data_IF_475718869961
#
_entry.id   IF_475718869961
#
_cell.length_a   1.000
_cell.length_b   1.000
_cell.length_c   1.000
_cell.angle_alpha   90.00
_cell.angle_beta   90.00
_cell.angle_gamma   90.00
#
_symmetry.space_group_name_H-M   'P 1'
#
loop_
_entity.id
_entity.type
_entity.pdbx_description
1 polymer ?
#
# COMPACT_ATOMS: atom_id res chain seq x y z
N UNK A 1 10.38 -13.98 -14.36
CA UNK A 1 10.16 -12.28 -14.33
C UNK A 1 10.40 -11.55 -13.72
N UNK A 2 10.90 -10.77 -15.02
CA UNK A 2 11.99 -9.50 -13.82
C UNK A 2 10.77 -8.60 -13.17
N UNK A 3 10.94 -8.24 -11.62
CA UNK A 3 10.08 -6.82 -11.52
C UNK A 3 10.58 -5.82 -12.12
N UNK A 4 11.25 -5.55 -13.04
CA UNK A 4 11.86 -4.41 -13.40
C UNK A 4 10.33 -3.83 -14.68
N UNK A 5 9.32 -4.49 -14.94
CA UNK A 5 8.11 -3.81 -14.95
C UNK A 5 7.23 -3.47 -14.25
N UNK A 6 7.52 -2.80 -12.67
CA UNK A 6 6.77 -2.34 -11.68
C UNK A 6 7.19 -1.06 -11.22
N UNK A 7 6.25 -0.27 -11.85
CA UNK A 7 6.38 1.90 -11.82
C UNK A 7 7.22 2.52 -10.68
N UNK A 8 8.65 1.88 -10.94
CA UNK A 8 9.51 3.04 -9.59
C UNK A 8 9.58 4.56 -9.49
N UNK A 9 9.09 5.06 -10.13
CA UNK A 9 8.54 6.28 -10.33
C UNK A 9 7.58 7.02 -9.96
N UNK A 10 6.90 5.71 -9.29
CA UNK A 10 5.88 5.88 -8.04
C UNK A 10 5.98 5.95 -6.59
N UNK A 11 5.63 6.62 -5.42
CA UNK A 11 5.45 6.74 -4.42
C UNK A 11 5.30 5.29 -3.55
N UNK A 12 6.10 4.87 -2.96
CA UNK A 12 5.61 3.34 -1.94
C UNK A 12 6.09 3.95 -0.60
N UNK A 13 5.25 3.10 0.11
CA UNK A 13 5.35 3.12 1.80
C UNK A 13 6.75 2.13 1.93
N UNK A 14 7.61 2.43 2.36
CA UNK A 14 9.08 1.77 3.13
C UNK A 14 8.64 1.23 4.58
N UNK A 15 8.10 2.43 5.34
CA UNK A 15 7.75 1.97 6.34
C UNK A 15 7.07 2.56 7.52
N UNK A 16 6.25 2.23 8.60
CA UNK A 16 5.45 3.04 9.44
C UNK A 16 6.91 3.82 10.07
N UNK A 17 6.49 5.01 10.24
CA UNK A 17 7.54 6.12 10.65
C UNK A 17 8.01 6.03 12.18
N UNK A 18 7.31 4.94 13.31
CA UNK A 18 7.50 4.76 14.05
C UNK A 18 8.68 3.41 14.14
N UNK A 19 8.74 2.51 12.91
CA UNK A 19 9.24 1.43 13.10
C UNK A 19 10.92 1.89 12.63
N UNK A 20 11.28 2.98 12.06
CA UNK A 20 12.43 3.91 11.52
C UNK A 20 12.88 4.74 13.26
N UNK A 21 14.25 4.34 13.49
CA UNK A 21 15.04 4.89 14.44
C UNK A 21 16.26 5.43 14.76
N UNK A 22 17.12 6.43 15.54
CA UNK A 22 18.13 7.07 15.20
C UNK A 22 19.08 5.82 15.90
N UNK A 23 18.24 4.68 16.39
CA UNK A 23 19.36 3.73 16.98
C UNK A 23 19.75 2.20 16.30
N UNK A 24 19.00 2.00 15.00
CA UNK A 24 18.90 0.90 14.59
C UNK A 24 18.82 0.97 12.74
N UNK A 25 19.29 0.30 12.02
CA UNK A 25 18.99 0.59 10.42
C UNK A 25 17.80 -0.57 10.61
N UNK A 26 16.55 -0.34 9.78
CA UNK A 26 15.82 -1.04 9.03
C UNK A 26 15.58 -1.64 7.98
N UNK A 27 15.88 -2.72 7.50
CA UNK A 27 16.08 -3.48 6.54
C UNK A 27 14.73 -3.26 5.79
N UNK A 28 14.42 -3.15 4.72
CA UNK A 28 13.29 -3.37 3.85
C UNK A 28 13.42 -3.47 2.47
N UNK A 29 12.45 -4.18 1.62
CA UNK A 29 12.52 -4.68 0.29
C UNK A 29 11.09 -4.27 -0.53
N UNK A 30 11.46 -3.01 -1.26
CA UNK A 30 10.36 -2.27 -2.57
C UNK A 30 10.97 -2.83 -4.06
N UNK A 31 10.07 -3.43 -4.38
CA UNK A 31 10.02 -3.58 -5.69
C UNK A 31 11.53 -4.70 -6.37
N UNK A 32 12.05 -5.29 -5.26
CA UNK A 32 13.23 -6.34 -5.05
C UNK A 32 14.39 -5.60 -4.79
N UNK A 33 14.28 -3.57 -4.87
CA UNK A 33 14.92 -3.16 -4.64
C UNK A 33 15.94 -3.29 -2.73
N UNK A 34 16.73 -3.84 -2.12
CA UNK A 34 17.01 -4.18 -0.69
C UNK A 34 17.41 -2.45 0.13
N UNK A 35 16.48 -1.82 0.69
CA UNK A 35 16.85 -0.64 0.97
C UNK A 35 16.96 -0.64 2.89
N UNK A 36 18.25 -0.13 3.32
CA UNK A 36 18.28 0.50 4.91
C UNK A 36 17.54 1.79 5.18
N UNK A 37 17.08 1.77 6.02
CA UNK A 37 15.98 2.82 6.70
C UNK A 37 16.71 3.08 7.80
N UNK A 38 16.70 4.85 7.53
CA UNK A 38 17.82 4.90 9.31
C UNK A 38 17.35 6.46 9.31
N UNK A 39 17.48 7.07 10.41
CA UNK A 39 17.08 8.42 10.88
C UNK A 39 18.40 9.07 10.84
N UNK A 40 18.67 10.56 10.45
CA UNK A 40 19.79 11.70 10.78
C UNK A 40 19.87 11.96 11.62
N UNK A 41 20.86 12.87 12.04
CA UNK A 41 21.12 13.36 13.51
C UNK A 41 20.09 14.62 13.59
N UNK A 42 19.55 14.78 12.39
CA UNK A 42 18.12 15.29 12.65
C UNK A 42 16.47 14.68 12.95
N UNK A 43 16.95 14.03 12.78
CA UNK A 43 15.68 13.19 12.70
C UNK A 43 14.56 12.88 11.68
N UNK A 44 15.55 13.28 10.46
CA UNK A 44 14.57 12.87 9.03
C UNK A 44 15.26 11.47 8.52
N UNK A 45 13.89 10.89 7.98
CA UNK A 45 13.96 9.54 7.40
C UNK A 45 15.61 9.44 6.18
N UNK A 46 16.19 8.53 6.16
CA UNK A 46 16.84 8.76 4.82
C UNK A 46 16.98 7.24 4.63
N UNK A 47 16.40 7.09 3.16
CA UNK A 47 16.49 5.63 2.31
C UNK A 47 17.47 5.14 1.72
N UNK A 48 18.13 4.40 1.70
CA UNK A 48 19.91 3.66 1.06
C UNK A 48 19.45 2.69 0.41
N UNK A 49 19.93 2.07 -0.62
CA UNK A 49 20.28 0.78 -1.09
C UNK A 49 21.21 0.06 0.05
N UNK A 50 20.70 -0.97 0.04
CA UNK A 50 21.14 -1.84 1.58
C UNK A 50 22.32 -2.93 0.97
N UNK A 51 23.32 -1.74 0.61
CA UNK A 51 24.28 -2.23 -0.28
C UNK A 51 25.88 -1.00 -0.28
N UNK A 52 26.72 -1.81 1.21
CA UNK A 52 27.89 -1.01 1.28
C UNK A 52 28.48 -0.71 -0.28
N UNK A 53 29.05 0.27 -0.52
CA UNK A 53 30.22 0.71 -2.19
C UNK A 53 31.18 0.04 -1.88
N UNK A 54 31.66 -0.57 -0.72
CA UNK A 54 32.77 -1.03 -0.83
C UNK A 54 33.19 -2.51 -1.14
N UNK A 55 32.21 -3.28 -0.26
CA UNK A 55 32.68 -4.69 -0.95
C UNK A 55 31.43 -5.48 -0.67
N UNK A 56 30.17 -4.61 -1.08
CA UNK A 56 28.62 -5.19 -1.48
C UNK A 56 27.96 -5.54 0.29
N UNK A 57 28.50 -5.60 1.25
CA UNK A 57 28.12 -5.71 2.69
C UNK A 57 27.01 -5.10 2.75
N UNK A 58 25.81 -5.70 3.79
CA UNK A 58 24.03 -5.17 3.53
C UNK A 58 24.77 -3.51 4.72
N UNK A 59 24.17 -2.66 4.67
CA UNK A 59 24.15 -1.69 5.17
C UNK A 59 23.36 -2.03 6.80
N UNK A 60 22.01 -2.57 6.17
CA UNK A 60 20.88 -2.47 7.79
C UNK A 60 21.77 -3.35 8.51
N UNK A 61 22.50 -4.19 8.12
CA UNK A 61 23.38 -5.12 9.50
C UNK A 61 24.54 -3.92 9.95
N UNK A 62 24.66 -2.65 9.96
CA UNK A 62 25.23 -1.91 10.36
C UNK A 62 25.09 -0.96 11.43
N UNK A 63 25.65 0.32 12.06
CA UNK A 63 24.99 0.79 13.36
C UNK A 63 24.78 2.60 13.05
N UNK A 64 23.46 2.99 13.72
CA UNK A 64 23.83 4.58 13.68
C UNK A 64 24.22 5.28 15.10
N UNK A 65 25.12 5.91 14.60
CA UNK A 65 25.30 6.35 15.69
C UNK A 65 25.36 8.39 15.13
N UNK A 66 24.64 9.07 16.22
CA UNK A 66 24.59 10.56 15.20
C UNK A 66 23.91 10.64 14.22
N UNK A 67 23.31 10.25 13.60
CA UNK A 67 22.44 9.96 12.23
C UNK A 67 23.37 10.04 11.47
N UNK A 68 24.93 8.80 11.31
CA UNK A 68 25.72 8.19 10.72
C UNK A 68 25.54 6.83 10.42
N UNK A 69 25.77 6.59 9.47
CA UNK A 69 25.38 5.17 8.95
C UNK A 69 26.85 4.37 9.18
N UNK A 70 27.21 3.56 10.07
CA UNK A 70 28.53 2.75 9.96
C UNK A 70 28.53 1.45 9.18
N UNK A 71 29.06 1.13 7.79
CA UNK A 71 29.09 -0.10 7.44
C UNK A 71 29.55 -1.10 8.51
N UNK A 72 29.14 -2.78 9.06
CA UNK A 72 29.20 -3.79 10.07
C UNK A 72 30.95 -3.85 9.50
N UNK A 73 31.44 -4.47 8.27
CA UNK A 73 32.33 -4.98 8.12
C UNK A 73 33.67 -4.43 7.70
N UNK A 74 34.03 -3.26 7.27
CA UNK A 74 34.96 -2.15 7.19
C UNK A 74 35.10 -0.96 8.40
N UNK A 75 33.66 -0.59 8.44
CA UNK A 75 33.70 0.66 9.54
C UNK A 75 33.28 2.18 8.77
N UNK A 76 33.05 1.32 7.27
CA UNK A 76 32.93 2.87 6.56
C UNK A 76 31.31 3.36 7.07
N UNK A 77 31.73 5.21 7.24
CA UNK A 77 30.64 5.67 7.50
C UNK A 77 30.21 6.72 6.45
N UNK A 78 28.58 6.59 6.22
CA UNK A 78 28.01 6.96 5.18
C UNK A 78 27.33 8.41 6.06
N UNK A 79 27.18 9.50 5.11
CA UNK A 79 26.25 10.56 5.74
C UNK A 79 25.15 10.57 5.55
N UNK A 80 24.37 11.60 5.68
CA UNK A 80 22.54 11.96 5.30
C UNK A 80 22.45 11.27 3.62
N UNK A 81 23.37 12.00 3.06
CA UNK A 81 22.92 11.68 1.29
C UNK A 81 23.86 11.06 0.87
N UNK A 82 24.08 9.87 1.20
CA UNK A 82 24.63 8.72 1.31
C UNK A 82 26.52 9.17 0.79
N UNK A 83 27.00 10.17 1.20
CA UNK A 83 28.49 10.43 0.80
C UNK A 83 29.52 9.72 1.98
N UNK A 84 30.61 9.21 1.36
CA UNK A 84 31.60 8.50 2.56
C UNK A 84 32.18 10.04 3.49
N UNK A 85 31.92 9.70 4.88
CA UNK A 85 32.65 10.37 5.48
C UNK A 85 33.46 10.05 6.55
N UNK A 86 33.96 9.13 6.04
CA UNK A 86 35.03 8.74 7.20
C UNK A 86 35.37 7.22 6.60
N UNK A 87 36.55 6.82 5.98
CA UNK A 87 37.54 5.54 6.09
C UNK A 87 38.05 5.12 7.05
N UNK A 88 38.14 4.19 7.90
CA UNK A 88 38.97 4.70 9.18
C UNK A 88 40.33 3.52 9.09
N UNK A 89 40.47 2.98 8.02
CA UNK A 89 41.70 2.23 7.34
C UNK A 89 42.54 2.79 6.22
N UNK A 90 41.62 4.39 6.08
CA UNK A 90 42.80 5.21 5.52
C UNK A 90 42.87 6.42 6.27
N UNK A 91 42.51 6.74 7.44
CA UNK A 91 42.65 8.06 8.04
C UNK A 91 41.54 8.47 8.48
N UNK A 92 40.63 8.05 8.25
CA UNK A 92 38.96 8.50 8.35
C UNK A 92 38.62 9.47 7.51
N UNK A 93 38.28 10.44 7.98
CA UNK A 93 37.24 11.57 7.12
C UNK A 93 38.53 12.28 6.75
N UNK A 94 39.43 12.54 6.68
CA UNK A 94 40.21 13.22 5.93
C UNK A 94 40.68 12.46 3.95
N UNK A 95 40.72 11.33 4.31
CA UNK A 95 40.67 10.62 2.60
C UNK A 95 39.56 10.53 2.78
N UNK A 96 38.50 10.18 3.35
CA UNK A 96 36.84 10.54 2.90
C UNK A 96 36.72 11.64 1.88
N UNK A 97 37.07 12.68 2.53
CA UNK A 97 36.77 14.22 1.88
C UNK A 97 37.23 14.15 0.51
N UNK A 98 37.98 13.12 0.04
CA UNK A 98 38.74 13.35 -1.19
C UNK A 98 37.98 12.49 -2.54
N UNK A 99 37.14 11.36 -1.65
CA UNK A 99 36.85 10.24 -2.36
C UNK A 99 35.68 10.57 -3.81
N UNK A 100 35.03 11.77 -3.31
CA UNK A 100 33.60 11.78 -4.08
C UNK A 100 32.91 10.96 -4.38
N UNK A 101 33.05 9.32 -3.76
CA UNK A 101 32.02 8.06 -4.06
C UNK A 101 30.86 8.12 -2.75
N UNK A 102 29.71 8.02 -3.46
CA UNK A 102 28.59 7.79 -2.60
C UNK A 102 27.67 6.35 -2.46
N UNK A 103 26.61 5.93 -1.69
CA UNK A 103 25.79 4.94 -1.39
C UNK A 103 24.80 5.44 -1.91
N UNK A 104 23.74 4.94 -3.11
CA UNK A 104 22.82 5.08 -3.82
C UNK A 104 21.80 5.92 -2.37
N UNK A 105 21.06 7.00 -2.59
CA UNK A 105 20.15 6.89 -1.67
C UNK A 105 18.59 7.37 -2.49
N UNK A 106 17.62 6.92 -2.02
CA UNK A 106 16.47 7.36 -2.91
C UNK A 106 15.68 8.54 -2.18
N UNK A 107 14.58 9.19 -2.95
CA UNK A 107 13.78 10.39 -2.85
C UNK A 107 13.03 9.80 -2.07
N UNK A 108 12.95 10.67 -0.21
CA UNK A 108 12.06 10.07 0.64
C UNK A 108 10.78 11.30 0.94
N UNK A 109 9.88 10.80 1.33
CA UNK A 109 9.14 11.64 2.15
C UNK A 109 8.43 11.24 3.06
N UNK A 110 8.64 12.05 4.57
CA UNK A 110 7.42 11.51 5.90
C UNK A 110 5.90 12.10 5.55
N UNK A 111 4.97 11.18 5.53
CA UNK A 111 3.49 12.01 5.50
C UNK A 111 2.80 10.59 6.30
N UNK A 112 1.70 11.65 7.16
CA UNK A 112 0.57 10.84 7.72
C UNK A 112 1.30 9.71 8.63
N UNK A 113 2.37 9.92 9.15
CA UNK A 113 2.82 8.50 9.94
C UNK A 113 3.65 7.37 9.39
N UNK A 114 3.93 7.75 7.76
CA UNK A 114 4.55 6.84 6.81
C UNK A 114 5.56 7.70 6.63
N UNK A 115 6.66 6.90 6.21
CA UNK A 115 8.02 7.08 5.28
C UNK A 115 7.46 6.14 4.36
N UNK A 116 7.63 7.52 3.05
CA UNK A 116 7.38 6.76 1.34
C UNK A 116 8.97 7.29 0.79
N UNK A 117 9.00 6.01 -0.26
CA UNK A 117 10.08 5.89 -1.25
C UNK A 117 9.65 6.72 -2.59
N UNK A 118 10.55 6.82 -3.64
CA UNK A 118 10.10 6.94 -4.57
C UNK A 118 12.23 6.49 -5.34
N UNK A 119 12.06 5.20 -6.15
CA UNK A 119 13.15 4.96 -6.60
C UNK A 119 13.99 5.28 -7.68
N UNK A 120 12.87 5.92 -8.73
CA UNK A 120 13.88 6.30 -10.04
C UNK A 120 12.60 7.82 -10.13
N UNK A 121 12.92 8.18 -9.46
CA UNK A 121 11.95 9.40 -10.19
C UNK A 121 12.33 9.96 -11.33
N UNK A 122 10.90 10.85 -12.20
CA UNK A 122 11.21 11.33 -13.29
C UNK A 122 9.95 12.28 -13.59
N UNK A 123 9.96 12.22 -14.89
CA UNK A 123 8.81 13.54 -15.42
C UNK A 123 7.26 13.23 -14.87
N UNK A 124 6.65 11.77 -15.28
CA UNK A 124 5.83 11.29 -14.20
C UNK A 124 5.96 11.23 -12.83
N UNK A 125 6.37 11.53 -12.26
CA UNK A 125 6.66 11.30 -11.02
C UNK A 125 5.55 12.07 -10.13
N UNK A 126 4.79 11.89 -9.12
CA UNK A 126 3.72 12.63 -8.57
C UNK A 126 4.93 13.65 -7.69
N UNK A 127 4.23 14.97 -7.35
CA UNK A 127 4.84 15.69 -6.55
C UNK A 127 5.15 14.99 -5.24
N UNK A 128 4.09 14.36 -4.60
CA UNK A 128 4.24 14.00 -3.68
C UNK A 128 3.46 12.51 -3.60
N UNK A 129 3.19 11.57 -2.39
CA UNK A 129 2.61 10.82 -1.82
C UNK A 129 1.06 10.94 -2.11
N UNK A 130 0.00 10.32 -2.15
CA UNK A 130 -1.48 11.05 -1.78
C UNK A 130 -1.58 10.82 0.19
N UNK A 131 -2.30 11.64 0.29
CA UNK A 131 -2.70 11.96 1.60
C UNK A 131 -3.43 11.19 2.41
N UNK A 132 -3.97 10.79 3.68
CA UNK A 132 -4.59 9.98 4.10
C UNK A 132 -6.56 10.57 4.27
N UNK A 133 -6.30 11.80 3.89
CA UNK A 133 -7.07 12.94 3.52
C UNK A 133 -7.62 12.58 2.75
N UNK A 134 -7.04 13.04 1.56
CA UNK A 134 -7.10 13.00 0.25
C UNK A 134 -7.75 11.23 -0.32
N UNK A 135 -7.13 10.19 0.37
CA UNK A 135 -7.94 8.73 0.72
C UNK A 135 -9.09 8.63 1.20
N UNK A 136 -9.72 9.78 2.52
CA UNK A 136 -11.24 9.81 2.37
C UNK A 136 -10.69 9.70 3.97
N UNK A 137 -9.30 9.26 5.08
CA UNK A 137 -9.26 8.54 6.28
C UNK A 137 -9.30 9.93 7.19
N UNK A 138 -10.10 10.36 7.44
CA UNK A 138 -10.10 11.68 8.40
C UNK A 138 -10.85 11.91 9.49
N UNK A 139 -11.70 10.75 9.82
CA UNK A 139 -12.34 10.26 10.72
C UNK A 139 -11.55 10.22 11.84
N UNK A 140 -12.48 10.33 13.48
CA UNK A 140 -11.64 10.20 14.90
C UNK A 140 -11.20 9.16 14.92
N UNK A 141 -11.92 8.18 14.59
CA UNK A 141 -11.56 6.69 15.25
C UNK A 141 -10.63 6.48 13.91
N UNK A 142 -8.93 5.33 14.75
CA UNK A 142 -8.50 5.24 13.66
C UNK A 142 -7.69 3.73 13.96
N UNK A 143 -7.04 3.12 12.87
CA UNK A 143 -6.89 1.65 13.03
C UNK A 143 -6.08 1.39 12.23
N UNK A 144 -4.99 1.49 12.43
CA UNK A 144 -3.56 0.65 11.29
C UNK A 144 -3.36 -0.34 11.37
N UNK A 145 -3.11 -1.16 10.19
CA UNK A 145 -2.65 -2.91 10.36
C UNK A 145 -1.58 -2.93 8.98
N UNK A 146 -0.77 -4.03 9.05
CA UNK A 146 -0.18 -4.52 8.29
C UNK A 146 0.04 -5.78 7.99
N UNK A 147 -0.25 -6.39 6.69
CA UNK A 147 -0.79 -7.08 5.92
C UNK A 147 0.35 -8.08 4.85
N UNK A 148 0.73 -9.61 4.96
CA UNK A 148 1.79 -9.76 4.10
C UNK A 148 0.90 -10.26 3.36
N UNK A 149 1.12 -10.42 1.64
CA UNK A 149 0.73 -11.90 1.04
C UNK A 149 1.74 -12.16 -0.06
N UNK A 150 1.32 -13.49 -0.40
CA UNK A 150 2.08 -14.24 -1.30
C UNK A 150 1.24 -14.34 -2.34
N UNK A 151 1.31 -12.97 -3.47
CA UNK A 151 0.43 -13.14 -4.22
C UNK A 151 1.18 -11.24 -4.96
N UNK A 152 1.03 -11.33 -6.11
CA UNK A 152 1.09 -10.29 -6.96
C UNK A 152 0.79 -8.35 -6.63
N UNK A 153 0.88 -7.27 -6.81
CA UNK A 153 0.72 -6.57 -6.27
C UNK A 153 -1.18 -5.92 -7.35
N UNK A 154 -0.77 -6.63 -8.45
CA UNK A 154 -2.31 -6.64 -9.00
C UNK A 154 -3.93 -7.49 -8.55
N UNK A 155 -3.02 -8.66 -7.82
CA UNK A 155 -4.25 -9.63 -7.01
C UNK A 155 -4.53 -8.89 -6.53
N UNK A 156 -3.75 -8.41 -5.12
CA UNK A 156 -3.68 -7.72 -4.13
C UNK A 156 -4.85 -6.19 -4.23
N UNK A 157 -4.09 -5.74 -4.73
CA UNK A 157 -5.51 -4.50 -5.10
C UNK A 157 -6.79 -4.42 -5.68
N UNK A 158 -7.16 -5.33 -6.40
CA UNK A 158 -8.16 -6.04 -7.21
C UNK A 158 -8.72 -6.28 -5.54
N UNK A 159 -8.54 -7.28 -5.17
CA UNK A 159 -9.03 -8.03 -3.14
C UNK A 159 -9.65 -6.68 -2.68
N UNK A 160 -8.90 -5.29 -2.67
CA UNK A 160 -9.53 -4.52 -1.94
C UNK A 160 -10.47 -3.79 -2.35
N UNK A 161 -11.13 -3.83 -3.61
CA UNK A 161 -12.46 -2.76 -4.41
C UNK A 161 -13.01 -4.12 -5.04
N UNK A 162 -12.84 -5.49 -4.99
CA UNK A 162 -14.15 -6.53 -5.57
C UNK A 162 -14.79 -6.85 -4.61
N UNK A 163 -15.97 -6.53 -4.51
CA UNK A 163 -17.00 -6.53 -3.65
C UNK A 163 -17.83 -8.06 -3.68
N UNK A 164 -17.75 -8.93 -4.97
CA UNK A 164 -18.32 -10.40 -4.94
C UNK A 164 -17.51 -11.34 -4.43
N UNK A 165 -16.60 -11.05 -3.75
CA UNK A 165 -15.41 -11.90 -2.91
C UNK A 165 -16.68 -11.95 -1.44
N UNK A 166 -16.46 -10.52 -0.97
CA UNK A 166 -16.87 -10.63 -0.10
C UNK A 166 -18.27 -10.85 0.81
N UNK A 167 -19.19 -11.35 0.28
CA UNK A 167 -20.16 -12.69 0.07
C UNK A 167 -19.85 -13.89 0.46
N UNK A 168 -18.60 -14.67 -0.25
CA UNK A 168 -18.06 -16.07 -0.16
C UNK A 168 -17.08 -15.90 1.00
N UNK A 169 -15.87 -15.26 1.13
CA UNK A 169 -14.29 -14.61 1.43
C UNK A 169 -15.03 -14.96 2.82
N UNK A 170 -16.15 -13.57 3.27
CA UNK A 170 -16.27 -13.09 4.44
C UNK A 170 -17.57 -12.90 5.14
N UNK A 171 -18.26 -14.38 5.11
CA UNK A 171 -19.18 -15.49 5.11
C UNK A 171 -19.69 -14.49 6.44
N UNK A 172 -21.02 -13.73 6.42
CA UNK A 172 -21.65 -13.75 7.73
C UNK A 172 -20.54 -12.68 8.81
N UNK A 173 -19.10 -11.73 8.26
CA UNK A 173 -18.98 -10.83 8.55
C UNK A 173 -19.48 -9.41 7.65
N UNK A 174 -19.45 -9.90 6.25
CA UNK A 174 -20.08 -8.41 5.31
C UNK A 174 -21.35 -8.54 4.80
N UNK A 175 -21.48 -9.84 4.15
CA UNK A 175 -22.47 -10.37 3.42
C UNK A 175 -22.72 -11.73 3.43
N UNK A 176 -23.78 -11.83 2.78
CA UNK A 176 -24.82 -13.34 2.82
C UNK A 176 -24.63 -13.41 1.34
N UNK A 177 -24.70 -14.52 0.36
CA UNK A 177 -25.16 -14.65 -0.66
C UNK A 177 -25.99 -14.80 -1.23
N UNK A 178 -26.76 -13.80 -1.53
CA UNK A 178 -27.92 -13.59 -1.86
C UNK A 178 -28.68 -14.03 -3.03
N UNK A 179 -27.89 -13.57 -3.83
CA UNK A 179 -27.74 -13.25 -5.49
C UNK A 179 -28.71 -12.05 -5.79
N UNK A 180 -28.80 -10.70 -5.22
CA UNK A 180 -29.29 -9.84 -5.11
C UNK A 180 -28.83 -8.95 -6.25
N UNK A 181 -29.07 -8.10 -7.27
CA UNK A 181 -28.41 -7.31 -8.18
C UNK A 181 -27.86 -6.33 -8.08
N UNK A 182 -26.51 -6.19 -8.18
CA UNK A 182 -26.03 -4.81 -7.56
C UNK A 182 -26.00 -4.04 -8.70
N UNK A 183 -26.13 -2.74 -9.13
CA UNK A 183 -26.35 -1.62 -10.21
C UNK A 183 -24.54 -1.01 -9.54
N UNK A 184 -23.88 -0.79 -10.30
CA UNK A 184 -22.19 -0.66 -10.11
C UNK A 184 -22.32 0.47 -11.21
N UNK A 185 -21.57 1.66 -10.76
CA UNK A 185 -20.86 2.54 -12.48
C UNK A 185 -19.58 2.53 -11.45
N UNK A 186 -19.04 2.40 -13.23
CA UNK A 186 -17.07 2.39 -13.13
C UNK A 186 -17.09 3.49 -13.83
N UNK A 187 -15.86 4.32 -13.09
CA UNK A 187 -15.38 5.56 -14.19
C UNK A 187 -13.54 5.39 -14.27
N UNK A 188 -13.06 5.50 -15.32
CA UNK A 188 -11.84 5.45 -15.49
C UNK A 188 -11.48 6.92 -15.89
N UNK A 189 -10.61 7.40 -15.47
CA UNK A 189 -10.08 8.87 -15.77
C UNK A 189 -8.48 8.89 -15.15
N UNK A 190 -7.46 9.07 -15.87
CA UNK A 190 -6.03 9.97 -15.54
C UNK A 190 -5.50 8.56 -14.48
N UNK A 191 -5.25 7.47 -14.67
CA UNK A 191 -5.20 6.21 -13.78
C UNK A 191 -5.88 6.56 -12.25
N UNK A 192 -6.84 6.90 -12.34
CA UNK A 192 -7.72 6.56 -11.51
C UNK A 192 -9.53 5.76 -11.59
N UNK A 193 -9.58 5.10 -10.75
CA UNK A 193 -10.70 4.34 -10.89
C UNK A 193 -11.66 4.34 -9.88
N UNK A 194 -13.05 5.03 -10.52
CA UNK A 194 -13.92 5.44 -9.21
C UNK A 194 -15.28 4.62 -9.55
N UNK A 195 -15.65 4.01 -8.55
CA UNK A 195 -16.53 2.32 -8.52
C UNK A 195 -18.12 3.11 -7.31
N UNK A 196 -18.79 3.23 -7.84
CA UNK A 196 -20.13 4.00 -7.11
C UNK A 196 -21.35 2.36 -7.13
N UNK A 197 -21.70 2.02 -5.83
CA UNK A 197 -22.84 0.77 -5.73
C UNK A 197 -24.20 1.56 -5.90
N UNK A 198 -24.94 1.36 -6.27
CA UNK A 198 -26.48 1.76 -6.22
C UNK A 198 -27.30 1.08 -5.48
N UNK A 199 -28.08 1.40 -4.37
CA UNK A 199 -28.84 0.71 -3.63
C UNK A 199 -28.69 -0.58 -2.85
N UNK A 200 -27.26 -0.40 -2.52
CA UNK A 200 -26.58 -1.60 -2.00
C UNK A 200 -27.29 -1.32 -0.26
N UNK A 201 -28.01 -2.86 0.74
CA UNK A 201 -28.28 -3.11 1.74
C UNK A 201 -27.22 -3.46 2.28
N UNK A 202 -26.15 -2.62 3.10
CA UNK A 202 -25.19 -3.92 3.55
C UNK A 202 -25.84 -4.31 4.62
N UNK A 203 -25.28 -5.84 4.98
CA UNK A 203 -25.77 -6.11 6.47
C UNK A 203 -24.33 -6.93 6.97
N UNK A 204 -23.50 -5.90 7.64
CA UNK A 204 -22.48 -5.82 8.72
C UNK A 204 -22.25 -6.82 9.82
N UNK A 205 -22.85 -7.86 9.88
CA UNK A 205 -23.21 -8.89 10.80
C UNK A 205 -24.05 -8.39 11.87
N UNK A 206 -23.48 -8.89 13.49
CA UNK A 206 -24.51 -8.14 14.43
C UNK A 206 -23.48 -6.32 14.51
N UNK A 207 -22.66 -5.57 13.74
CA UNK A 207 -22.11 -4.90 13.68
C UNK A 207 -23.38 -3.70 12.80
N UNK A 208 -23.79 -4.02 11.94
CA UNK A 208 -24.52 -3.56 11.20
C UNK A 208 -25.89 -3.58 11.64
N UNK A 209 -26.51 -4.08 12.41
CA UNK A 209 -27.73 -4.37 13.44
C UNK A 209 -27.71 -3.41 14.63
N UNK A 210 -26.38 -2.63 13.98
CA UNK A 210 -25.94 -1.59 15.49
C UNK A 210 -26.17 -0.69 14.74
N UNK A 211 -25.46 -0.47 13.77
CA UNK A 211 -25.13 0.71 12.50
C UNK A 211 -25.90 1.12 11.76
N UNK A 212 -26.57 0.29 10.88
CA UNK A 212 -28.18 0.13 10.43
C UNK A 212 -29.34 -0.68 10.90
N UNK A 213 -29.56 -0.55 12.03
CA UNK A 213 -31.20 -1.38 12.42
C UNK A 213 -32.15 -1.79 11.60
N UNK A 214 -32.15 -0.64 10.44
CA UNK A 214 -33.56 -0.51 9.63
C UNK A 214 -32.93 -1.27 8.72
N UNK A 215 -31.74 -1.61 7.90
CA UNK A 215 -31.45 -2.60 7.34
C UNK A 215 -31.71 -1.33 5.59
N UNK A 216 -31.46 -0.08 6.01
CA UNK A 216 -31.97 0.81 5.14
C UNK A 216 -30.47 1.48 4.22
N UNK A 217 -31.15 1.61 2.63
CA UNK A 217 -29.48 1.56 1.88
C UNK A 217 -28.83 2.76 2.72
N UNK A 218 -27.08 2.33 1.68
CA UNK A 218 -26.23 2.82 2.29
C UNK A 218 -25.49 3.51 1.23
N UNK A 219 -24.63 4.46 1.14
CA UNK A 219 -24.09 5.22 0.33
C UNK A 219 -22.31 4.18 0.01
N UNK A 220 -21.79 3.76 -1.06
CA UNK A 220 -20.77 3.23 -1.00
C UNK A 220 -19.85 3.25 -2.24
N UNK A 221 -18.47 3.80 -2.03
CA UNK A 221 -17.96 4.06 -3.01
C UNK A 221 -16.44 3.51 -2.86
N UNK A 222 -15.81 2.86 -3.88
CA UNK A 222 -14.45 2.45 -3.80
C UNK A 222 -13.67 3.41 -5.03
N UNK A 223 -12.43 3.05 -4.78
CA UNK A 223 -11.52 4.26 -5.28
C UNK A 223 -10.11 2.97 -5.62
N UNK A 224 -9.54 3.46 -6.55
CA UNK A 224 -8.31 3.09 -7.24
C UNK A 224 -7.03 3.96 -7.65
N UNK A 225 -6.38 4.46 -7.09
CA UNK A 225 -5.64 5.11 -7.76
C UNK A 225 -3.86 4.87 -7.72
N UNK A 226 -3.61 4.43 -9.48
CA UNK A 226 -2.57 3.87 -9.46
C UNK A 226 -1.33 4.52 -9.21
N UNK A 227 -0.24 3.30 -8.96
CA UNK A 227 -0.25 1.73 -9.14
C UNK A 227 -0.74 0.96 -8.34
N UNK A 228 -1.34 1.34 -6.99
CA UNK A 228 -0.95 0.52 -5.74
C UNK A 228 -1.77 1.03 -4.57
N UNK A 229 -2.27 1.91 -4.97
CA UNK A 229 -3.79 2.77 -3.82
C UNK A 229 -5.10 2.40 -3.75
N UNK A 230 -5.63 2.30 -2.66
CA UNK A 230 -7.21 2.05 -2.89
C UNK A 230 -7.76 2.49 -1.60
N UNK A 231 -9.13 3.07 -1.63
CA UNK A 231 -9.94 3.65 -0.63
C UNK A 231 -11.57 2.77 -0.82
N UNK A 232 -11.86 2.31 0.08
CA UNK A 232 -13.26 2.30 0.50
C UNK A 232 -14.13 2.83 1.15
N UNK A 233 -15.01 3.43 1.24
CA UNK A 233 -15.77 4.40 1.93
C UNK A 233 -17.41 4.13 1.98
N UNK A 234 -18.11 3.97 3.23
CA UNK A 234 -18.74 3.27 3.38
C UNK A 234 -19.83 4.60 4.23
N UNK A 235 -20.64 5.09 3.94
CA UNK A 235 -21.91 5.80 4.45
C UNK A 235 -23.23 5.41 4.88
N UNK A 236 -23.62 5.14 6.38
CA UNK A 236 -24.54 4.70 6.68
C UNK A 236 -25.50 5.84 7.27
N UNK A 237 -26.46 5.28 7.57
CA UNK A 237 -27.99 5.93 7.66
C UNK A 237 -27.47 6.48 9.36
N UNK A 238 -28.06 7.47 9.42
CA UNK A 238 -27.54 8.50 10.89
C UNK A 238 -26.27 9.13 11.07
N UNK A 239 -25.43 9.19 9.51
CA UNK A 239 -24.49 9.89 9.18
C UNK A 239 -22.98 8.90 10.11
N UNK A 240 -22.61 7.64 10.25
CA UNK A 240 -22.12 7.08 10.89
C UNK A 240 -21.15 6.69 9.27
N UNK A 241 -19.53 6.96 9.48
CA UNK A 241 -18.62 6.55 8.36
C UNK A 241 -17.83 5.25 8.74
N UNK A 242 -17.43 5.00 7.73
CA UNK A 242 -16.13 3.74 7.47
C UNK A 242 -15.31 3.97 6.29
N UNK A 243 -14.54 4.08 6.79
CA UNK A 243 -13.29 3.91 5.48
C UNK A 243 -11.76 3.73 5.86
N UNK A 244 -11.21 2.45 4.22
CA UNK A 244 -10.53 1.82 4.40
C UNK A 244 -9.92 2.08 2.99
N UNK A 245 -8.73 2.75 3.41
CA UNK A 245 -7.22 3.07 2.73
C UNK A 245 -6.27 2.01 2.86
N UNK A 246 -6.11 1.59 1.55
CA UNK A 246 -4.57 0.54 1.47
C UNK A 246 -3.88 0.93 0.48
N UNK A 247 -2.82 0.94 0.89
CA UNK A 247 -1.35 1.10 0.11
C UNK A 247 -0.40 -0.08 -0.09
N UNK A 248 -0.61 -0.74 -1.27
CA UNK A 248 -0.16 -2.21 -1.70
C UNK A 248 1.35 -1.69 -2.25
N UNK A 249 1.87 -2.94 -1.44
CA UNK A 249 3.69 -2.51 -1.65
C UNK A 249 4.28 -3.88 -1.93
N UNK A 250 4.31 -3.86 -3.71
CA UNK A 250 5.37 -4.72 -3.81
C UNK A 250 6.69 -5.24 -3.72
N UNK A 251 6.94 -6.27 -2.99
CA UNK A 251 8.16 -6.40 -2.58
C UNK A 251 9.07 -7.59 -3.22
N UNK A 252 8.08 -8.49 -3.57
CA UNK A 252 8.78 -8.92 -5.23
C UNK A 252 7.65 -9.57 -6.05
N UNK A 253 7.63 -10.29 -7.07
CA UNK A 253 6.95 -9.87 -7.85
C UNK A 253 5.35 -10.61 -7.32
N UNK A 254 5.93 -12.16 -6.36
CA UNK A 254 4.89 -12.77 -6.02
C UNK A 254 4.90 -12.43 -4.26
N UNK A 255 5.18 -11.11 -4.13
CA UNK A 255 5.12 -10.82 -2.85
C UNK A 255 5.16 -9.69 -2.52
N UNK A 256 3.40 -9.42 -1.58
CA UNK A 256 3.10 -7.85 -1.25
C UNK A 256 2.78 -7.94 0.07
N UNK A 257 3.37 -6.24 0.13
CA UNK A 257 3.12 -5.76 1.79
C UNK A 257 1.79 -4.68 1.83
N UNK A 258 0.98 -4.64 2.51
CA UNK A 258 -0.28 -3.91 2.32
C UNK A 258 0.13 -3.24 4.13
N UNK A 259 -0.39 -1.92 3.71
CA UNK A 259 -0.39 -0.75 5.00
C UNK A 259 -1.90 -0.64 4.69
N UNK A 260 -3.07 -0.99 5.73
CA UNK A 260 -4.21 -0.67 5.73
C UNK A 260 -4.87 0.58 6.60
N UNK A 261 -5.27 1.64 6.62
CA UNK A 261 -5.59 2.21 7.31
C UNK A 261 -7.05 2.59 7.39
N UNK A 262 -7.68 2.10 8.49
CA UNK A 262 -8.98 2.30 8.92
C UNK A 262 -9.73 3.36 9.46
N UNK A 263 -10.30 4.28 8.93
CA UNK A 263 -10.98 5.08 9.93
C UNK A 263 -12.48 5.24 9.51
N UNK A 264 -13.01 5.50 10.91
CA UNK A 264 -14.27 6.11 11.15
C UNK A 264 -15.24 6.75 12.33
N UNK A 265 -16.03 7.02 11.93
CA UNK A 265 -17.05 7.85 12.87
C UNK A 265 -18.15 7.59 13.21
N UNK A 266 -18.49 6.51 14.40
CA UNK A 266 -19.73 6.74 14.89
C UNK A 266 -20.41 7.07 16.37
N UNK A 267 -20.25 8.46 16.10
CA UNK A 267 -20.52 9.23 16.83
C UNK A 267 -19.99 9.17 17.99
N UNK A 268 -20.62 9.00 19.40
CA UNK A 268 -20.13 9.33 20.45
C UNK A 268 -19.62 7.70 20.81
N UNK A 269 -19.86 6.59 20.31
CA UNK A 269 -19.43 5.00 20.21
C UNK A 269 -17.63 5.25 19.75
N UNK A 270 -17.63 6.07 18.99
CA UNK A 270 -16.20 5.94 17.92
C UNK A 270 -14.91 5.55 18.64
N UNK A 271 -14.96 6.23 19.92
CA UNK A 271 -13.62 5.61 21.11
C UNK A 271 -14.34 4.46 21.72
N UNK A 272 -14.91 4.28 22.18
CA UNK A 272 -15.06 2.76 22.85
C UNK A 272 -15.12 1.62 21.24
N UNK A 273 -15.10 1.91 20.26
CA UNK A 273 -15.26 0.73 19.49
C UNK A 273 -14.13 0.51 18.71
N UNK A 274 -12.72 1.09 19.22
CA UNK A 274 -11.51 0.71 18.69
C UNK A 274 -11.13 -0.56 18.89
N UNK A 275 -11.51 -1.35 19.80
CA UNK A 275 -10.69 -2.66 19.99
C UNK A 275 -11.93 -3.79 18.96
N UNK A 276 -12.63 -3.06 18.93
CA UNK A 276 -13.85 -4.24 18.58
C UNK A 276 -13.31 -3.88 16.52
N UNK A 277 -13.36 -2.91 15.92
CA UNK A 277 -12.96 -2.79 14.47
C UNK A 277 -11.37 -3.14 14.02
N UNK A 278 -10.59 -3.38 15.44
CA UNK A 278 -9.59 -3.82 15.18
C UNK A 278 -9.53 -5.42 15.21
N UNK A 279 -10.42 -5.73 15.96
CA UNK A 279 -10.39 -7.17 15.86
C UNK A 279 -11.31 -7.96 14.58
N UNK A 280 -12.38 -7.10 13.98
CA UNK A 280 -12.95 -7.46 12.84
C UNK A 280 -11.88 -6.84 11.80
N UNK A 281 -11.33 -6.19 11.77
CA UNK A 281 -10.31 -6.20 10.72
C UNK A 281 -9.34 -6.82 10.50
N UNK A 282 -8.70 -7.24 11.52
CA UNK A 282 -7.81 -8.75 11.48
C UNK A 282 -8.49 -9.77 11.28
N UNK A 283 -9.61 -10.13 11.72
CA UNK A 283 -10.25 -11.48 11.21
C UNK A 283 -10.65 -11.22 9.48
N UNK A 284 -11.13 -10.18 8.90
CA UNK A 284 -10.82 -9.81 7.74
C UNK A 284 -10.02 -10.43 6.97
N UNK A 285 -8.86 -9.43 7.05
CA UNK A 285 -7.38 -9.66 6.81
C UNK A 285 -7.01 -11.20 6.65
N UNK A 286 -7.38 -11.82 7.83
CA UNK A 286 -6.63 -13.15 7.85
C UNK A 286 -7.39 -13.94 6.89
N UNK A 287 -9.04 -13.99 6.63
CA UNK A 287 -9.04 -14.61 5.41
C UNK A 287 -8.76 -14.20 4.39
N UNK A 288 -8.38 -13.56 3.58
CA UNK A 288 -8.06 -12.59 2.58
C UNK A 288 -6.67 -12.82 2.26
N UNK A 289 -5.78 -13.10 3.29
CA UNK A 289 -4.49 -13.51 3.03
C UNK A 289 -4.56 -14.84 3.10
N UNK A 290 -5.70 -15.83 3.96
CA UNK A 290 -5.35 -17.34 3.36
C UNK A 290 -6.18 -17.30 2.02
N UNK A 291 -6.79 -17.07 1.27
CA UNK A 291 -7.20 -16.90 -0.12
C UNK A 291 -6.58 -16.92 -0.84
N UNK A 292 -5.78 -15.20 -1.37
CA UNK A 292 -4.99 -14.67 -1.87
C UNK A 292 -3.61 -15.75 -1.98
N UNK A 293 -3.13 -16.36 -0.51
CA UNK A 293 -2.01 -16.67 -0.10
C UNK A 293 -1.97 -18.20 -1.31
N UNK A 294 -3.24 -18.79 -0.60
CA UNK A 294 -3.38 -20.10 -1.65
C UNK A 294 -3.58 -20.06 -3.43
N UNK A 295 -4.18 -18.87 -3.54
CA UNK A 295 -4.26 -18.15 -5.39
C UNK A 295 -2.82 -17.95 -5.57
N UNK A 296 -2.10 -17.71 -4.99
CA UNK A 296 -0.47 -16.90 -5.35
C UNK A 296 0.07 -18.46 -5.59
N UNK A 297 -0.25 -19.25 -4.57
CA UNK A 297 0.85 -20.86 -5.08
C UNK A 297 0.38 -21.32 -6.01
N UNK A 298 -0.91 -21.23 -6.34
CA UNK A 298 -1.81 -21.59 -7.83
C UNK A 298 -0.83 -21.01 -9.00
N UNK A 299 -0.93 -19.60 -8.93
CA UNK A 299 -0.52 -19.08 -9.94
C UNK A 299 0.93 -19.12 -9.94
N UNK A 300 1.97 -19.53 -9.14
CA UNK A 300 3.26 -20.19 -9.57
C UNK A 300 3.38 -21.39 -10.16
N UNK A 301 2.30 -22.39 -9.78
CA UNK A 301 2.22 -23.77 -10.37
C UNK A 301 1.91 -23.84 -11.70
N UNK A 302 0.90 -23.00 -12.06
CA UNK A 302 0.05 -23.28 -13.06
C UNK A 302 0.27 -22.25 -14.04
N UNK A 303 0.85 -20.88 -13.88
CA UNK A 303 0.64 -19.62 -14.34
C UNK A 303 -1.07 -18.81 -13.80
N UNK A 304 -0.69 -17.90 -14.49
CA UNK A 304 -1.84 -16.88 -14.29
C UNK A 304 -2.54 -16.69 -15.73
N UNK A 305 -4.09 -17.75 -15.40
CA UNK A 305 -4.76 -17.76 -16.70
C UNK A 305 -6.06 -17.84 -16.10
N UNK A 306 -6.74 -16.07 -15.95
CA UNK A 306 -8.12 -16.03 -16.07
C UNK A 306 -8.88 -15.84 -16.64
N UNK A 307 -10.31 -16.42 -16.77
CA UNK A 307 -11.82 -16.09 -17.29
C UNK A 307 -12.04 -14.85 -16.89
N UNK A 308 -12.33 -13.93 -17.40
CA UNK A 308 -13.20 -12.95 -16.80
C UNK A 308 -14.58 -12.93 -17.37
N UNK A 309 -15.25 -12.16 -16.60
CA UNK A 309 -16.70 -12.02 -16.88
C UNK A 309 -16.86 -10.44 -17.05
N UNK A 310 -17.96 -9.98 -16.92
CA UNK A 310 -18.71 -8.66 -17.10
C UNK A 310 -18.64 -8.15 -15.85
N UNK A 311 -18.70 -9.21 -14.77
CA UNK A 311 -18.27 -8.58 -13.56
C UNK A 311 -16.65 -8.26 -12.84
N UNK A 312 -15.80 -9.09 -13.71
CA UNK A 312 -14.94 -8.57 -13.18
C UNK A 312 -14.11 -7.33 -13.94
N UNK A 313 -15.07 -6.21 -14.34
CA UNK A 313 -14.28 -5.56 -15.34
C UNK A 313 -13.83 -4.24 -14.33
N UNK A 314 -13.97 -4.49 -12.66
CA UNK A 314 -12.61 -3.58 -11.95
C UNK A 314 -11.24 -4.31 -12.22
N UNK A 315 -11.27 -5.42 -12.26
CA UNK A 315 -10.07 -6.19 -12.56
C UNK A 315 -9.54 -6.00 -13.86
N UNK A 316 -10.51 -6.03 -14.92
CA UNK A 316 -9.77 -5.30 -16.04
C UNK A 316 -9.21 -3.80 -15.98
N UNK A 317 -9.90 -3.24 -15.79
CA UNK A 317 -9.69 -1.86 -15.80
C UNK A 317 -8.69 -1.45 -15.05
N UNK A 318 -8.12 -1.91 -13.73
CA UNK A 318 -6.97 -1.76 -12.75
C UNK A 318 -5.79 -2.70 -13.65
N UNK A 319 -5.73 -3.85 -14.43
CA UNK A 319 -5.11 -4.51 -14.75
C UNK A 319 -4.66 -3.64 -16.48
N UNK A 320 -5.47 -2.92 -16.97
CA UNK A 320 -5.08 -2.05 -18.09
C UNK A 320 -4.59 -0.83 -17.50
N UNK A 321 -4.75 0.02 -16.87
CA UNK A 321 -4.23 0.86 -16.45
C UNK A 321 -2.90 0.88 -15.88
N UNK A 322 -2.43 -0.34 -14.97
CA UNK A 322 -1.34 -0.51 -14.72
C UNK A 322 -0.64 -0.85 -15.89
N UNK A 323 -0.80 -1.99 -16.85
CA UNK A 323 -0.33 -2.69 -17.76
C UNK A 323 -0.04 -0.54 -18.81
N UNK A 324 -0.74 -0.06 -19.06
CA UNK A 324 -0.41 1.23 -19.70
C UNK A 324 0.56 2.04 -19.34
N UNK A 325 0.72 2.00 -17.79
CA UNK A 325 1.37 3.16 -17.21
C UNK A 325 2.71 2.17 -17.57
N UNK A 326 2.75 0.98 -17.29
CA UNK A 326 4.46 0.02 -17.79
C UNK A 326 4.76 0.61 -18.72
N UNK A 327 3.88 0.55 -19.61
CA UNK A 327 4.21 1.06 -21.25
C UNK A 327 4.78 1.91 -21.17
N UNK A 328 5.04 3.45 -20.35
CA UNK A 328 5.60 4.42 -20.70
C UNK A 328 4.22 5.53 -20.90
N UNK A 329 3.10 5.33 -21.15
CA UNK A 329 1.80 6.39 -20.94
C UNK A 329 1.68 6.79 -19.68
N UNK A 330 1.98 8.05 -19.49
CA UNK A 330 1.51 9.19 -18.42
C UNK A 330 0.06 8.81 -18.02
N UNK A 331 -0.32 9.09 -16.68
CA UNK A 331 -1.72 9.13 -16.86
C UNK A 331 -3.28 10.09 -17.04
N UNK A 332 -2.62 11.26 -17.50
CA UNK A 332 -3.04 12.36 -18.30
C UNK A 332 -2.94 11.15 -19.99
N UNK A 333 -2.69 10.30 -20.37
CA UNK A 333 -2.73 10.18 -21.39
C UNK A 333 -3.80 8.92 -21.79
N UNK A 334 -3.92 8.16 -20.79
CA UNK A 334 -4.97 7.08 -20.03
C UNK A 334 -6.51 8.00 -20.60
N UNK A 335 -7.35 6.37 -21.38
CA UNK A 335 -8.53 6.88 -21.70
C UNK A 335 -9.38 6.70 -20.62
N UNK A 336 -10.55 8.11 -20.61
CA UNK A 336 -11.04 8.03 -19.66
C UNK A 336 -12.41 7.34 -20.46
N UNK A 337 -13.14 6.76 -19.31
CA UNK A 337 -14.07 5.53 -19.80
C UNK A 337 -15.00 5.15 -18.66
N UNK A 338 -16.21 5.10 -19.19
CA UNK A 338 -17.85 5.01 -17.87
C UNK A 338 -18.39 4.07 -18.24
N UNK A 339 -18.46 3.32 -17.48
CA UNK A 339 -19.26 1.93 -17.94
C UNK A 339 -20.87 1.73 -16.80
N UNK A 340 -21.43 0.88 -16.75
CA UNK A 340 -23.20 0.74 -15.87
C UNK A 340 -22.45 -0.68 -16.00
N UNK A 341 -22.28 -1.62 -14.61
CA UNK A 341 -22.52 -3.26 -14.98
C UNK A 341 -23.43 -3.56 -13.78
N UNK A 342 -23.84 -4.91 -13.80
CA UNK A 342 -24.87 -5.19 -12.63
C UNK A 342 -24.37 -6.71 -12.26
N UNK A 343 -24.07 -7.22 -11.22
CA UNK A 343 -23.67 -8.15 -11.11
C UNK A 343 -24.25 -8.69 -9.54
N UNK A 344 -24.94 -10.15 -9.02
CA UNK A 344 -24.98 -10.66 -8.07
C UNK A 344 -24.00 -10.84 -7.00
N UNK A 345 -24.78 -10.62 -5.50
CA UNK A 345 -23.77 -10.67 -4.49
C UNK A 345 -24.96 -10.90 -3.37
#
# INVERSE_FOLDING_TARGET
>A
MMVQSLLPQYWYVVADASEVTQHAVLSRTVLDESLACYRDAEGRAIVAQDRCIHRSARLSSGTVSDGKLSCRYHGWVYGENGSIISIPCEGGAEFASKCGMKAKTFTTVEQDGYIYVCLTPGEHTPPRPLTLRELGSVWKGRVRLQSRFHNSLSNCVENYIDVPHTAYVHHGIFRKPKGEPLRTTVTRCQGRIDITYHGERLNLGTFSAFLNPTGAQIEHSDHFFAPNVTSVHYKMPGGYRYSISSQSIPVTAMETLVYTDISYDFGIWTALSKAMVKRQAQEVLKQDIDILNEQGRNIEKYGERFYTTSADLIHTLTSEVISELRNGKSPAELSAERKEITFCV
#
